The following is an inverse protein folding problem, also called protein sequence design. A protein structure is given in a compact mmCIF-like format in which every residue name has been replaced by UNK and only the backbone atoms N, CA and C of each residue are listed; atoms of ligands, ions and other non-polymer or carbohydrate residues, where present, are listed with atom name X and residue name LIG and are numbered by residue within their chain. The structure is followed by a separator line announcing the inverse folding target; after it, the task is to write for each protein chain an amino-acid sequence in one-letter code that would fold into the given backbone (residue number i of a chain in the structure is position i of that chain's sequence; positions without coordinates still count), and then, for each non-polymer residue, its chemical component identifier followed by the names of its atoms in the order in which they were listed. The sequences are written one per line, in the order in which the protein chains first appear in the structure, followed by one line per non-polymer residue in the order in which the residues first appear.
data_IF_047370514164
#
_entry.id   IF_047370514164
#
_cell.length_a   1.000
_cell.length_b   1.000
_cell.length_c   1.000
_cell.angle_alpha   90.00
_cell.angle_beta   90.00
_cell.angle_gamma   90.00
#
_symmetry.space_group_name_H-M   'P 1'
#
loop_
_entity.id
_entity.type
_entity.pdbx_description
1 polymer ?
#
# COMPACT_ATOMS: atom_id res chain seq x y z
N UNK A 1 -26.68 5.07 -11.53
CA UNK A 1 -26.22 4.97 -10.55
C UNK A 1 -26.54 5.78 -8.93
N UNK A 2 -26.46 5.09 -8.05
CA UNK A 2 -27.16 5.36 -6.75
C UNK A 2 -25.58 6.11 -6.03
N UNK A 3 -26.14 6.73 -4.92
CA UNK A 3 -25.38 7.90 -4.12
C UNK A 3 -23.99 6.68 -3.69
N UNK A 4 -24.21 5.64 -3.61
CA UNK A 4 -23.52 4.79 -3.08
C UNK A 4 -22.31 4.60 -4.10
N UNK A 5 -22.52 4.60 -5.55
CA UNK A 5 -22.07 4.15 -6.84
C UNK A 5 -20.95 5.36 -7.20
N UNK A 6 -21.61 6.54 -6.89
CA UNK A 6 -20.93 7.59 -6.69
C UNK A 6 -19.32 8.20 -5.91
N UNK A 7 -20.27 7.29 -4.28
CA UNK A 7 -19.37 7.71 -3.23
C UNK A 7 -18.00 6.72 -3.18
N UNK A 8 -18.26 5.88 -3.74
CA UNK A 8 -17.18 4.73 -3.80
C UNK A 8 -16.49 4.68 -5.28
N UNK A 9 -16.50 5.77 -6.01
CA UNK A 9 -15.62 6.18 -7.41
C UNK A 9 -15.07 7.40 -6.64
N UNK A 10 -15.78 7.77 -5.88
CA UNK A 10 -14.94 9.59 -5.70
C UNK A 10 -14.11 8.72 -4.68
N UNK A 11 -14.38 8.02 -3.48
CA UNK A 11 -12.87 7.35 -2.79
C UNK A 11 -12.18 6.63 -3.30
N UNK A 12 -12.43 5.59 -4.55
CA UNK A 12 -11.70 5.09 -5.08
C UNK A 12 -10.66 6.12 -5.86
N UNK A 13 -10.71 7.34 -6.21
CA UNK A 13 -10.04 8.13 -6.84
C UNK A 13 -9.17 9.02 -6.07
N UNK A 14 -9.64 9.06 -4.42
CA UNK A 14 -9.11 9.57 -3.61
C UNK A 14 -7.97 9.17 -3.27
N UNK A 15 -8.10 7.35 -2.94
CA UNK A 15 -7.34 6.59 -2.85
C UNK A 15 -5.97 6.20 -3.54
N UNK A 16 -6.74 6.05 -5.27
CA UNK A 16 -5.45 6.25 -6.12
C UNK A 16 -4.78 7.43 -6.18
N UNK A 17 -4.97 8.56 -6.41
CA UNK A 17 -4.35 10.26 -6.23
C UNK A 17 -3.40 10.01 -4.89
N UNK A 18 -3.39 9.09 -3.67
CA UNK A 18 -2.54 9.30 -2.83
C UNK A 18 -1.65 7.93 -3.15
N UNK A 19 -1.61 6.95 -3.16
CA UNK A 19 -0.67 5.81 -3.39
C UNK A 19 0.07 6.24 -4.81
N UNK A 20 -0.41 7.38 -5.90
CA UNK A 20 0.32 7.53 -6.97
C UNK A 20 1.55 9.16 -6.25
N UNK A 21 1.12 9.62 -5.30
CA UNK A 21 2.18 10.82 -4.60
C UNK A 21 2.76 10.02 -3.27
N UNK A 22 2.29 8.79 -2.97
CA UNK A 22 3.09 8.07 -2.16
C UNK A 22 4.62 7.39 -3.21
N UNK A 23 4.48 6.86 -4.54
CA UNK A 23 4.93 6.34 -5.45
C UNK A 23 6.08 7.48 -5.91
N UNK A 24 5.72 8.92 -6.14
CA UNK A 24 6.69 9.77 -6.20
C UNK A 24 7.44 10.20 -5.60
N UNK A 25 7.18 10.54 -4.02
CA UNK A 25 7.52 10.68 -2.79
C UNK A 25 8.33 9.52 -2.39
N UNK A 26 8.46 8.18 -3.06
CA UNK A 26 9.29 7.01 -2.88
C UNK A 26 10.48 7.16 -3.93
N UNK A 27 10.00 7.78 -5.24
CA UNK A 27 10.85 8.03 -5.98
C UNK A 27 11.71 9.27 -5.94
N UNK A 28 11.29 10.41 -5.34
CA UNK A 28 12.19 11.26 -4.77
C UNK A 28 13.28 10.93 -3.60
N UNK A 29 13.12 9.45 -2.87
CA UNK A 29 13.34 9.08 -1.59
C UNK A 29 13.43 9.79 -0.55
N UNK A 30 12.08 10.52 -0.57
CA UNK A 30 11.44 10.83 0.50
C UNK A 30 10.87 9.49 1.67
N UNK A 31 11.41 8.88 2.00
CA UNK A 31 10.57 7.48 2.62
C UNK A 31 9.84 7.95 4.04
N UNK A 32 10.24 9.59 5.01
CA UNK A 32 9.80 9.77 6.32
C UNK A 32 8.25 10.49 5.46
N UNK A 33 8.13 10.95 4.60
CA UNK A 33 6.80 11.91 4.40
C UNK A 33 5.63 10.73 4.82
N UNK A 34 4.79 12.01 5.30
CA UNK A 34 3.95 10.93 5.49
C UNK A 34 2.97 10.64 4.62
N UNK A 35 2.88 10.73 3.26
CA UNK A 35 1.93 10.10 2.15
C UNK A 35 2.95 8.40 1.83
N UNK A 36 4.20 8.25 2.60
CA UNK A 36 4.69 7.03 2.33
C UNK A 36 4.59 6.48 3.86
N UNK A 37 4.45 7.07 5.13
CA UNK A 37 4.70 6.45 6.36
C UNK A 37 3.06 5.73 6.86
N UNK A 38 2.31 6.62 6.23
CA UNK A 38 0.35 6.58 6.86
C UNK A 38 -0.13 5.09 6.61
N UNK A 39 0.42 4.36 5.72
CA UNK A 39 -0.11 3.31 5.05
C UNK A 39 1.19 1.99 6.23
N UNK A 40 1.84 2.00 6.81
CA UNK A 40 2.88 1.74 7.28
C UNK A 40 2.75 1.42 8.88
N UNK A 41 3.52 0.40 9.05
CA UNK A 41 3.17 0.16 11.02
C UNK A 41 4.16 1.51 11.36
N UNK A 42 3.60 1.58 12.51
CA UNK A 42 4.20 2.80 13.43
C UNK A 42 5.63 2.66 13.79
N UNK A 43 6.37 1.42 14.17
CA UNK A 43 7.56 0.93 13.61
C UNK A 43 8.04 1.53 12.66
N UNK A 44 7.88 0.93 11.51
CA UNK A 44 8.72 1.34 10.49
C UNK A 44 8.76 2.82 9.94
N UNK A 45 7.65 3.20 10.16
CA UNK A 45 7.01 5.02 10.10
C UNK A 45 8.42 5.77 10.50
N UNK A 46 7.94 5.33 12.10
CA UNK A 46 9.15 5.91 12.98
C UNK A 46 11.01 5.70 12.79
N UNK A 47 11.79 4.55 12.21
CA UNK A 47 12.96 4.10 11.67
C UNK A 47 13.05 4.98 10.45
N UNK A 48 11.82 4.70 9.59
CA UNK A 48 12.38 5.75 7.81
C UNK A 48 12.16 6.83 8.60
N UNK A 49 12.12 7.59 9.57
CA UNK A 49 12.09 8.74 9.99
C UNK A 49 13.28 9.09 10.65
N UNK A 50 13.91 8.47 11.73
CA UNK A 50 15.02 8.54 12.60
C UNK A 50 16.19 8.35 11.72
N UNK A 51 16.56 7.55 10.73
CA UNK A 51 17.66 6.79 10.00
C UNK A 51 17.79 7.33 8.38
N UNK A 52 17.14 8.67 8.16
CA UNK A 52 17.00 9.09 7.26
C UNK A 52 17.28 7.87 5.40
N UNK A 53 17.15 6.99 5.49
CA UNK A 53 17.36 6.04 5.26
C UNK A 53 17.66 5.99 3.20
N UNK A 54 18.41 6.06 2.86
CA UNK A 54 18.05 6.44 1.30
C UNK A 54 18.49 5.61 0.72
N UNK A 55 18.67 4.17 0.53
CA UNK A 55 18.55 3.21 0.10
C UNK A 55 18.09 3.11 -1.19
N UNK A 56 17.79 2.52 -2.70
CA UNK A 56 16.71 2.51 -3.41
C UNK A 56 16.28 1.02 -3.48
N UNK A 57 16.99 0.21 -2.85
CA UNK A 57 16.19 -1.40 -2.40
C UNK A 57 14.41 -0.99 -1.82
N UNK A 58 14.96 0.10 -0.46
CA UNK A 58 13.28 0.84 -0.02
C UNK A 58 12.65 1.06 -1.07
N UNK A 59 13.07 2.05 -2.02
CA UNK A 59 12.22 2.60 -2.96
C UNK A 59 11.45 1.30 -3.96
N UNK A 60 12.11 0.47 -4.45
CA UNK A 60 11.39 -0.60 -5.40
C UNK A 60 10.22 -0.94 -4.53
N UNK A 61 10.65 -1.40 -3.46
CA UNK A 61 9.30 -2.21 -2.31
C UNK A 61 8.42 -1.13 -2.12
N UNK A 62 8.70 0.06 -1.83
CA UNK A 62 7.68 0.70 -1.82
C UNK A 62 6.97 0.86 -3.11
N UNK A 63 7.44 1.07 -4.47
CA UNK A 63 6.47 1.35 -5.57
C UNK A 63 5.47 0.00 -6.07
N UNK A 64 6.56 -1.20 -5.54
CA UNK A 64 5.77 -2.76 -5.42
C UNK A 64 4.74 -2.94 -4.39
N UNK A 65 4.86 -2.16 -3.17
CA UNK A 65 3.71 -2.36 -2.67
C UNK A 65 2.73 -1.06 -2.97
N UNK A 66 2.73 -0.21 -3.27
CA UNK A 66 1.94 0.87 -4.06
C UNK A 66 0.99 -0.05 -4.78
N UNK A 67 1.68 -0.86 -6.11
CA UNK A 67 1.06 -1.00 -7.27
C UNK A 67 0.39 -1.87 -6.87
N UNK A 68 1.12 -2.91 -5.79
CA UNK A 68 0.21 -4.27 -5.17
C UNK A 68 -1.25 -3.64 -4.91
N UNK A 69 -1.15 -2.37 -3.97
CA UNK A 69 -2.58 -1.79 -3.75
C UNK A 69 -3.32 -1.50 -4.46
N UNK A 70 -3.15 -0.54 -5.54
CA UNK A 70 -3.67 0.02 -7.11
C UNK A 70 -4.28 -1.45 -7.43
N UNK A 71 -4.09 -2.18 -7.57
CA UNK A 71 -3.93 -3.21 -8.08
C UNK A 71 -5.52 -4.09 -7.43
N UNK A 72 -4.97 -4.75 -6.39
CA UNK A 72 -6.19 -4.92 -4.97
C UNK A 72 -7.44 -4.12 -5.09
N UNK A 73 -7.06 -2.56 -5.14
CA UNK A 73 -8.10 -1.81 -5.00
C UNK A 73 -8.96 -1.79 -6.19
N UNK A 74 -8.63 -1.81 -7.57
CA UNK A 74 -9.51 -2.40 -8.96
C UNK A 74 -10.17 -3.65 -9.42
N UNK A 75 -9.47 -4.96 -8.47
CA UNK A 75 -9.95 -6.56 -8.19
C UNK A 75 -11.05 -5.61 -7.37
N UNK A 76 -10.99 -5.13 -5.84
CA UNK A 76 -12.10 -4.73 -5.29
C UNK A 76 -14.12 -4.08 -5.92
N UNK A 77 -12.99 -3.19 -6.50
CA UNK A 77 -13.90 -2.38 -7.62
C UNK A 77 -14.48 -3.03 -8.50
N UNK A 78 -14.25 -3.68 -9.10
CA UNK A 78 -14.24 -5.05 -10.24
C UNK A 78 -15.41 -5.99 -9.57
N UNK A 79 -15.15 -6.65 -8.69
CA UNK A 79 -15.96 -7.54 -7.68
C UNK A 79 -17.38 -6.72 -7.13
N UNK A 80 -17.26 -4.99 -6.76
CA UNK A 80 -18.02 -4.15 -6.33
C UNK A 80 -19.01 -4.13 -7.48
N UNK A 81 -18.70 -3.86 -8.60
CA UNK A 81 -19.74 -3.91 -9.89
C UNK A 81 -20.03 -4.88 -10.31
N UNK A 82 -19.32 -6.01 -10.60
CA UNK A 82 -19.66 -7.57 -10.86
C UNK A 82 -20.84 -8.18 -9.41
N UNK A 83 -21.01 -7.51 -8.23
CA UNK A 83 -21.75 -7.95 -7.39
C UNK A 83 -23.06 -9.04 -7.97
N UNK A 84 -23.35 -8.58 -9.45
CA UNK A 84 -24.71 -8.70 -10.28
C UNK A 84 -24.55 -10.83 -10.03
N UNK A 85 -22.90 -11.26 -10.24
CA UNK A 85 -22.14 -12.00 -11.07
C UNK A 85 -21.91 -12.74 -9.79
N UNK A 86 -21.10 -12.14 -8.36
CA UNK A 86 -20.41 -13.27 -7.68
C UNK A 86 -21.27 -13.27 -6.17
N UNK A 87 -22.27 -13.46 -6.10
CA UNK A 87 -23.36 -14.27 -4.78
C UNK A 87 -22.52 -14.47 -3.82
N UNK A 88 -22.54 -15.73 -3.28
CA UNK A 88 -22.17 -16.40 -1.70
C UNK A 88 -20.71 -16.04 -1.65
N UNK A 89 -19.78 -15.99 -2.46
CA UNK A 89 -18.46 -15.38 -2.73
C UNK A 89 -17.82 -14.19 -2.55
N UNK A 90 -19.04 -13.23 -2.69
CA UNK A 90 -18.10 -11.87 -1.58
C UNK A 90 -17.44 -11.59 -0.78
N UNK A 91 -17.98 -12.38 0.54
CA UNK A 91 -17.25 -12.55 1.71
C UNK A 91 -15.96 -13.55 1.61
N UNK A 92 -15.45 -14.59 0.79
CA UNK A 92 -14.35 -15.10 0.69
C UNK A 92 -13.41 -14.43 0.21
N UNK A 93 -13.99 -13.60 -0.99
CA UNK A 93 -12.87 -12.69 -1.42
C UNK A 93 -12.72 -11.48 -1.29
N UNK A 94 -13.42 -10.94 -0.15
CA UNK A 94 -13.26 -9.84 0.43
C UNK A 94 -12.39 -10.40 1.62
N UNK A 95 -11.98 -11.37 2.51
CA UNK A 95 -11.44 -11.92 3.49
C UNK A 95 -10.14 -12.10 2.39
N UNK A 96 -10.17 -12.69 1.35
CA UNK A 96 -8.94 -12.90 0.71
C UNK A 96 -8.46 -11.67 0.03
N UNK A 97 -8.97 -10.81 0.11
CA UNK A 97 -8.12 -9.81 -0.27
C UNK A 97 -7.53 -8.97 0.94
N UNK A 98 -8.38 -8.81 2.24
CA UNK A 98 -7.67 -8.27 3.01
C UNK A 98 -6.85 -8.99 3.94
N UNK A 99 -6.65 -10.70 3.65
CA UNK A 99 -5.84 -11.29 4.08
C UNK A 99 -4.41 -11.16 3.43
N UNK A 100 -4.70 -11.21 2.47
CA UNK A 100 -3.57 -10.39 1.29
C UNK A 100 -2.89 -9.41 1.07
N UNK A 101 -3.84 -8.15 1.28
CA UNK A 101 -3.37 -6.63 1.76
C UNK A 101 -2.08 -6.80 3.11
N UNK A 102 -2.95 -7.55 3.98
CA UNK A 102 -2.03 -7.95 5.48
C UNK A 102 -0.71 -8.33 5.37
N UNK A 103 -0.65 -9.55 4.41
CA UNK A 103 0.72 -10.19 4.28
C UNK A 103 1.61 -9.61 3.70
N UNK A 104 0.77 -9.03 2.44
CA UNK A 104 1.67 -7.83 2.11
C UNK A 104 2.11 -6.75 2.51
N UNK A 105 1.13 -5.99 3.41
CA UNK A 105 1.96 -5.23 4.32
C UNK A 105 3.38 -5.67 5.49
N UNK A 106 3.16 -7.17 5.76
CA UNK A 106 3.92 -7.42 6.65
C UNK A 106 5.28 -7.54 6.01
N UNK A 107 4.90 -8.32 4.95
CA UNK A 107 6.16 -8.83 4.20
C UNK A 107 6.85 -7.27 3.51
N UNK A 108 6.51 -6.57 2.92
CA UNK A 108 7.13 -4.83 2.99
C UNK A 108 7.82 -4.29 4.21
N UNK A 109 7.13 -4.50 5.73
CA UNK A 109 7.61 -3.69 7.14
C UNK A 109 8.78 -4.83 7.29
N UNK A 110 8.87 -6.08 7.14
CA UNK A 110 9.84 -6.98 7.54
C UNK A 110 11.20 -6.81 6.35
N UNK A 111 10.96 -6.74 5.15
CA UNK A 111 11.77 -6.52 4.44
C UNK A 111 12.76 -5.21 4.51
N UNK A 112 11.71 -4.03 4.86
CA UNK A 112 12.63 -2.62 4.89
C UNK A 112 13.06 -2.89 6.43
N UNK A 113 12.49 -2.87 7.73
CA UNK A 113 13.26 -3.07 9.01
C UNK A 113 15.26 -4.27 8.46
N UNK A 114 14.43 -5.21 7.90
CA UNK A 114 16.05 -6.09 7.42
C UNK A 114 16.88 -4.76 6.42
N UNK A 115 16.39 -4.39 5.53
CA UNK A 115 17.54 -3.68 4.78
C UNK A 115 18.04 -2.14 5.79
N UNK A 116 16.92 -1.69 6.63
CA UNK A 116 17.92 -0.54 7.67
C UNK A 116 18.64 -1.00 8.34
N UNK A 117 18.70 -2.44 9.08
CA UNK A 117 19.66 -3.28 9.57
C UNK A 117 20.51 -3.58 9.34
N UNK A 118 20.48 -3.52 8.19
CA UNK A 118 21.80 -4.22 7.27
C UNK A 118 22.61 -2.49 6.94
N UNK A 119 21.94 -1.64 6.29
CA UNK A 119 22.76 -0.25 6.26
C UNK A 119 23.32 0.22 7.73
N UNK A 120 22.71 0.05 8.92
CA UNK A 120 23.42 0.05 10.07
C UNK A 120 24.57 -0.88 10.27
N UNK A 121 24.55 -2.19 10.14
CA UNK A 121 25.92 -2.65 9.82
C UNK A 121 26.88 -2.61 9.02
N UNK A 122 27.04 -1.58 8.09
CA UNK A 122 27.82 -1.37 6.62
C UNK A 122 28.32 0.00 6.72
N UNK A 123 27.60 1.08 7.82
CA UNK A 123 27.96 2.38 7.87
C UNK A 123 29.01 2.82 9.23
#
# INVERSE_FOLDING_TARGET
MGFVDVFIVILTLAIFSLEVVSMRKASQKAYASPYVTMFRGLKVAALLKEKEVKDERIKKILIINSVVKIFLLLVLITLFFSRRFTGDYELVISFTAIGTSFLAQWLVDWRIKKIVKQAELTG
#
